data_IF_567140160158
#
_entry.id   IF_567140160158
#
_cell.length_a   1.000
_cell.length_b   1.000
_cell.length_c   1.000
_cell.angle_alpha   90.00
_cell.angle_beta   90.00
_cell.angle_gamma   90.00
#
_symmetry.space_group_name_H-M   'P 1'
#
loop_
_entity.id
_entity.type
_entity.pdbx_description
1 polymer ?
#
# COMPACT_ATOMS: atom_id res chain seq x y z
N UNK A 1 -0.01 -16.58 21.40
CA UNK A 1 -1.73 -16.32 21.09
C UNK A 1 -1.90 -15.50 19.99
N UNK A 2 -2.58 -15.61 18.73
CA UNK A 2 -2.59 -14.85 17.98
C UNK A 2 -4.17 -15.13 18.19
N UNK A 3 -5.04 -13.66 17.72
CA UNK A 3 -6.20 -13.47 17.30
C UNK A 3 -6.87 -14.88 16.76
N UNK A 4 -7.57 -15.63 16.70
CA UNK A 4 -8.00 -16.40 15.97
C UNK A 4 -8.93 -16.55 15.05
N UNK A 5 -9.43 -15.42 14.66
CA UNK A 5 -10.12 -15.04 13.34
C UNK A 5 -9.75 -13.59 13.12
N UNK A 6 -9.03 -13.35 12.02
CA UNK A 6 -9.05 -12.21 11.19
C UNK A 6 -10.47 -11.96 10.77
N UNK A 7 -11.07 -10.79 11.22
CA UNK A 7 -12.47 -10.36 10.56
C UNK A 7 -12.92 -10.88 8.81
N UNK A 8 -13.64 -11.46 8.45
CA UNK A 8 -13.89 -11.92 7.20
C UNK A 8 -14.31 -10.63 6.62
N UNK A 9 -13.14 -9.83 5.61
CA UNK A 9 -13.87 -8.67 4.66
C UNK A 9 -13.80 -8.90 3.23
N UNK A 10 -15.64 -8.56 3.65
CA UNK A 10 -16.33 -8.75 2.61
C UNK A 10 -16.31 -7.40 1.47
N UNK A 11 -15.60 -7.43 0.71
CA UNK A 11 -15.88 -6.24 -0.36
C UNK A 11 -17.35 -5.92 -1.01
N UNK A 12 -18.37 -6.72 -1.37
CA UNK A 12 -19.87 -6.26 -1.48
C UNK A 12 -20.67 -5.82 -0.54
N UNK A 13 -19.97 -5.42 0.78
CA UNK A 13 -21.09 -5.35 1.98
C UNK A 13 -20.82 -3.91 1.66
N UNK A 14 -22.01 -3.34 0.83
CA UNK A 14 -21.95 -1.67 0.85
C UNK A 14 -23.30 -1.81 1.52
N UNK A 15 -23.73 -2.13 2.68
CA UNK A 15 -24.41 -1.75 3.62
C UNK A 15 -23.72 -0.42 4.20
N UNK A 16 -24.54 0.75 4.16
CA UNK A 16 -24.16 2.45 4.93
C UNK A 16 -24.29 1.32 6.10
N UNK A 17 -23.21 1.62 7.15
CA UNK A 17 -23.12 1.35 8.53
C UNK A 17 -23.75 2.99 9.19
N UNK A 18 -24.46 2.80 9.80
CA UNK A 18 -24.95 4.03 10.50
C UNK A 18 -24.04 4.12 11.74
N UNK A 19 -24.09 5.51 11.89
CA UNK A 19 -23.35 5.75 13.00
C UNK A 19 -23.45 5.14 14.48
N UNK A 20 -23.25 4.94 15.10
CA UNK A 20 -23.35 4.44 16.38
C UNK A 20 -23.96 5.25 17.64
N UNK A 21 -23.23 6.20 17.62
CA UNK A 21 -23.98 8.19 18.85
C UNK A 21 -25.17 8.25 18.36
N UNK A 22 -25.63 8.44 17.06
CA UNK A 22 -26.31 9.27 17.00
C UNK A 22 -27.51 8.77 15.92
N UNK A 23 -26.74 7.59 15.39
CA UNK A 23 -28.34 7.04 14.00
C UNK A 23 -28.71 7.27 13.19
N UNK A 24 -28.43 9.13 12.68
CA UNK A 24 -29.19 9.99 11.66
C UNK A 24 -28.06 10.15 10.85
N UNK A 25 -26.64 9.64 10.46
CA UNK A 25 -25.74 9.28 9.48
C UNK A 25 -24.86 8.36 9.46
N UNK A 26 -24.71 8.06 8.59
CA UNK A 26 -23.78 7.45 8.24
C UNK A 26 -22.41 7.24 9.05
N UNK A 27 -22.12 6.56 9.23
CA UNK A 27 -20.55 6.43 9.41
C UNK A 27 -19.21 6.48 8.63
N UNK A 28 -18.37 7.37 9.04
CA UNK A 28 -17.62 7.75 8.13
C UNK A 28 -15.91 7.46 8.48
N UNK A 29 -15.76 6.97 9.97
CA UNK A 29 -14.83 6.96 10.52
C UNK A 29 -15.04 5.64 11.34
N UNK A 30 -13.84 5.20 11.87
CA UNK A 30 -13.74 3.52 12.66
C UNK A 30 -12.54 3.81 14.19
N UNK A 31 -13.12 4.24 15.15
CA UNK A 31 -12.52 4.55 16.10
C UNK A 31 -12.30 3.29 17.22
N UNK A 32 -10.98 2.71 17.44
CA UNK A 32 -10.39 2.12 17.99
C UNK A 32 -9.88 2.19 19.33
N UNK A 33 -10.49 2.07 20.47
CA UNK A 33 -10.18 2.26 21.98
C UNK A 33 -9.98 0.81 22.27
N UNK A 34 -8.67 1.24 23.65
CA UNK A 34 -8.06 0.14 24.05
C UNK A 34 -8.37 0.26 25.73
N UNK A 35 -9.03 -0.35 26.54
CA UNK A 35 -9.51 0.00 28.10
C UNK A 35 -8.98 -1.31 28.46
N UNK A 36 -8.12 -1.35 29.24
CA UNK A 36 -7.47 -2.76 30.56
C UNK A 36 -7.12 -4.13 29.89
N UNK A 37 -6.68 -3.61 28.33
CA UNK A 37 -5.93 -4.93 27.21
C UNK A 37 -7.42 -4.98 26.75
N UNK A 38 -8.47 -4.37 26.29
CA UNK A 38 -9.63 -5.43 25.80
C UNK A 38 -9.78 -3.97 24.56
N UNK A 39 -9.82 -4.61 23.46
CA UNK A 39 -10.04 -3.84 21.97
C UNK A 39 -11.58 -3.50 21.75
N UNK A 40 -12.10 -2.60 21.65
CA UNK A 40 -13.46 -1.73 21.48
C UNK A 40 -13.28 -1.22 19.92
N UNK A 41 -14.45 -1.50 19.21
CA UNK A 41 -14.59 -1.05 17.95
C UNK A 41 -15.41 -0.13 18.08
N UNK A 42 -15.47 1.12 17.27
CA UNK A 42 -16.69 1.83 17.39
C UNK A 42 -17.32 2.55 15.69
N UNK A 43 -18.18 2.95 15.13
CA UNK A 43 -18.32 3.61 14.04
C UNK A 43 -19.17 4.64 14.25
N UNK A 44 -18.50 5.85 14.02
CA UNK A 44 -18.72 7.02 14.20
C UNK A 44 -18.58 7.88 13.00
N UNK A 45 -20.25 9.21 12.28
CA UNK A 45 -20.22 10.21 11.75
C UNK A 45 -19.40 11.44 12.05
N UNK A 46 -18.51 11.71 11.21
CA UNK A 46 -17.94 13.09 11.53
C UNK A 46 -17.87 14.16 12.05
N UNK A 47 -19.32 14.34 12.59
CA UNK A 47 -19.59 15.17 13.88
C UNK A 47 -19.62 14.73 15.62
N UNK A 48 -19.65 13.19 15.70
CA UNK A 48 -19.76 12.51 16.76
C UNK A 48 -18.49 12.07 17.27
N UNK A 49 -17.20 12.30 16.25
CA UNK A 49 -16.46 11.59 16.61
C UNK A 49 -15.59 12.79 17.04
N UNK A 50 -15.79 14.27 16.72
CA UNK A 50 -15.71 15.09 16.89
C UNK A 50 -15.13 15.68 18.50
N UNK A 51 -16.81 15.27 19.21
CA UNK A 51 -17.51 15.09 20.55
C UNK A 51 -16.53 14.19 21.53
N UNK A 52 -16.14 12.98 20.56
CA UNK A 52 -15.63 11.84 21.35
C UNK A 52 -14.39 12.13 21.93
N UNK A 53 -13.78 12.73 20.93
CA UNK A 53 -12.26 13.30 20.91
C UNK A 53 -11.55 14.26 21.48
N UNK A 54 -13.10 15.09 21.92
CA UNK A 54 -12.73 16.10 23.17
C UNK A 54 -13.06 15.72 24.29
N UNK A 55 -13.70 14.45 25.09
CA UNK A 55 -13.76 13.79 25.97
C UNK A 55 -12.54 12.79 26.41
N UNK A 56 -11.98 12.48 25.64
CA UNK A 56 -10.49 11.65 25.66
C UNK A 56 -9.47 12.07 25.99
N UNK A 57 -8.90 11.77 27.30
CA UNK A 57 -7.75 12.33 27.35
C UNK A 57 -7.00 11.33 27.65
N UNK A 58 -6.32 10.82 25.98
CA UNK A 58 -5.49 9.31 26.40
C UNK A 58 -5.82 8.86 25.31
N UNK A 59 -5.09 9.24 24.10
CA UNK A 59 -4.30 8.25 22.91
C UNK A 59 -5.01 6.86 22.73
N UNK A 60 -6.59 7.06 21.97
CA UNK A 60 -6.83 6.57 20.99
C UNK A 60 -7.53 6.81 19.71
N UNK A 61 -6.51 7.75 19.03
CA UNK A 61 -6.75 8.19 17.74
C UNK A 61 -5.82 7.11 16.92
N UNK A 62 -5.94 5.59 16.96
CA UNK A 62 -5.15 5.14 15.81
C UNK A 62 -6.20 5.34 14.36
N UNK A 63 -6.59 6.12 13.61
CA UNK A 63 -6.22 6.23 12.37
C UNK A 63 -6.87 7.55 11.67
N UNK A 64 -5.52 8.38 10.95
CA UNK A 64 -5.72 9.34 9.93
C UNK A 64 -6.28 10.25 10.30
N UNK A 65 -5.74 11.72 10.97
CA UNK A 65 -5.77 12.78 10.54
C UNK A 65 -4.52 13.47 10.38
N UNK A 66 -3.91 14.21 9.82
CA UNK A 66 -2.61 15.31 9.41
C UNK A 66 -2.72 15.89 10.69
N UNK A 67 -1.11 16.11 10.80
CA UNK A 67 -0.37 16.38 11.63
C UNK A 67 -0.88 18.29 11.51
N UNK A 68 -2.05 18.92 10.79
CA UNK A 68 -1.65 20.11 10.40
C UNK A 68 -2.24 20.88 11.61
N UNK A 69 -2.84 20.49 12.43
CA UNK A 69 -3.68 20.96 13.98
C UNK A 69 -2.67 21.06 15.21
N UNK A 70 -1.30 20.98 14.69
CA UNK A 70 -0.37 21.62 15.61
C UNK A 70 0.31 23.12 15.87
N UNK A 71 -0.64 23.90 15.41
CA UNK A 71 -0.74 25.38 15.63
C UNK A 71 -1.31 25.54 16.77
N UNK A 72 -0.51 25.00 18.03
CA UNK A 72 -1.03 25.98 19.34
C UNK A 72 0.19 25.63 20.83
N UNK A 73 1.11 27.19 20.12
CA UNK A 73 2.20 27.15 21.13
C UNK A 73 3.05 26.68 21.74
N UNK A 74 4.42 27.37 21.52
CA UNK A 74 6.03 26.85 21.69
C UNK A 74 6.68 26.17 21.11
N UNK A 75 6.99 26.12 20.08
CA UNK A 75 8.73 25.69 19.93
C UNK A 75 9.32 26.93 18.79
N UNK A 76 10.94 27.36 19.31
CA UNK A 76 11.43 28.27 19.00
C UNK A 76 11.73 28.28 17.66
N UNK A 77 12.23 29.55 16.78
CA UNK A 77 12.48 29.98 15.87
C UNK A 77 13.91 29.63 15.72
N UNK A 78 14.29 28.94 14.27
CA UNK A 78 15.16 28.93 13.63
C UNK A 78 15.18 28.61 11.96
N UNK A 79 15.23 29.05 11.35
CA UNK A 79 15.96 29.12 9.75
C UNK A 79 15.19 30.04 8.90
N UNK A 80 15.91 31.34 8.31
CA UNK A 80 15.32 32.11 7.22
C UNK A 80 15.51 31.12 6.25
N UNK A 81 14.13 30.77 5.68
CA UNK A 81 14.24 30.47 3.65
C UNK A 81 14.72 31.33 2.70
N UNK A 82 15.69 31.04 1.94
CA UNK A 82 15.79 32.17 1.09
C UNK A 82 14.84 31.42 0.03
N UNK A 83 14.65 32.68 -0.97
CA UNK A 83 13.85 31.78 -1.78
C UNK A 83 14.72 31.89 -3.26
N UNK A 84 15.01 30.00 -3.24
CA UNK A 84 15.75 29.70 -4.66
C UNK A 84 14.32 29.74 -5.55
N UNK A 85 14.90 30.04 -6.89
CA UNK A 85 14.37 30.77 -7.74
C UNK A 85 13.72 28.88 -8.35
N UNK A 86 12.89 28.71 -9.07
CA UNK A 86 12.39 27.81 -10.65
C UNK A 86 12.17 26.46 -10.14
N UNK A 87 11.64 25.98 -8.99
CA UNK A 87 10.75 24.78 -8.36
C UNK A 87 9.73 24.89 -9.07
N UNK A 88 8.98 23.93 -10.00
CA UNK A 88 7.81 23.47 -10.26
C UNK A 88 7.33 23.25 -9.29
N UNK A 89 6.54 24.03 -8.49
CA UNK A 89 5.63 23.97 -6.84
C UNK A 89 4.33 23.02 -7.38
N UNK A 90 4.64 21.40 -7.73
CA UNK A 90 3.59 20.73 -8.40
C UNK A 90 3.01 20.86 -6.72
N UNK A 91 1.71 20.63 -6.02
CA UNK A 91 1.12 20.46 -5.20
C UNK A 91 -0.01 20.03 -5.33
N UNK A 92 -0.91 18.81 -4.71
CA UNK A 92 -2.13 18.46 -4.78
C UNK A 92 -2.92 19.10 -4.61
N UNK A 93 -3.93 19.63 -5.63
CA UNK A 93 -4.93 20.66 -5.68
C UNK A 93 -6.04 20.30 -4.72
N UNK A 94 -5.99 18.72 -3.86
CA UNK A 94 -6.98 18.10 -2.80
C UNK A 94 -6.37 18.49 -1.60
N UNK A 95 -5.68 18.03 -1.14
CA UNK A 95 -4.87 18.06 0.50
C UNK A 95 -3.53 19.18 0.62
N UNK A 96 -2.88 19.40 -0.68
CA UNK A 96 -1.95 20.84 -0.37
C UNK A 96 -0.41 19.56 -0.44
N UNK A 97 -0.69 18.63 -0.21
CA UNK A 97 1.18 17.89 -0.61
C UNK A 97 1.68 18.66 -1.87
N UNK A 98 2.66 18.90 -1.05
CA UNK A 98 4.00 19.48 -2.54
C UNK A 98 4.98 18.50 -2.53
N UNK A 99 5.57 18.57 -3.70
CA UNK A 99 6.86 17.81 -4.54
C UNK A 99 8.08 17.23 -3.35
N UNK A 100 8.22 18.41 -2.84
CA UNK A 100 9.27 18.56 -1.65
C UNK A 100 8.42 17.54 -0.45
N UNK A 101 7.62 17.85 0.39
CA UNK A 101 7.02 16.72 1.67
C UNK A 101 6.68 15.77 1.22
N UNK A 102 6.47 15.40 -0.10
CA UNK A 102 6.79 14.02 -0.42
C UNK A 102 8.07 13.46 -1.02
N UNK A 103 8.94 14.00 -1.01
CA UNK A 103 10.71 13.26 -0.53
C UNK A 103 11.01 13.57 -0.01
N UNK A 104 10.81 14.70 1.18
CA UNK A 104 10.93 14.19 2.72
C UNK A 104 10.36 13.27 3.32
N UNK A 105 9.05 13.23 3.29
CA UNK A 105 8.43 12.49 4.15
C UNK A 105 8.50 10.31 3.62
N UNK A 106 8.61 10.52 1.72
CA UNK A 106 8.21 9.66 1.37
C UNK A 106 6.23 9.40 1.39
N UNK A 107 5.77 9.87 1.78
CA UNK A 107 4.20 9.67 1.96
C UNK A 107 3.51 10.38 1.11
N UNK A 108 2.60 9.85 0.76
CA UNK A 108 1.34 10.95 0.03
C UNK A 108 0.48 11.42 0.53
N UNK A 109 -0.20 12.26 0.43
CA UNK A 109 -1.48 12.78 1.35
C UNK A 109 -2.84 12.38 1.29
N UNK A 110 -3.26 11.90 -0.09
CA UNK A 110 -4.60 11.49 -0.38
C UNK A 110 -4.13 10.73 -2.00
N UNK A 111 -5.27 10.15 -1.88
CA UNK A 111 -5.83 9.38 -3.19
C UNK A 111 -5.36 9.56 -4.57
N UNK A 112 -5.36 11.49 -5.05
CA UNK A 112 -4.79 11.76 -6.05
C UNK A 112 -3.38 12.73 -6.48
N UNK A 113 -3.07 12.04 -5.00
CA UNK A 113 -1.36 12.49 -4.99
C UNK A 113 -0.59 11.14 -5.88
N UNK A 114 -1.12 10.31 -6.06
CA UNK A 114 -0.88 9.25 -7.09
C UNK A 114 -0.70 9.53 -8.31
N UNK A 115 -1.41 10.46 -8.75
CA UNK A 115 -1.84 10.85 -9.93
C UNK A 115 -1.24 12.53 -10.18
N UNK A 116 -1.11 12.83 -9.45
CA UNK A 116 -0.56 14.52 -9.12
C UNK A 116 1.11 14.24 -9.33
N UNK A 117 1.95 13.21 -8.50
CA UNK A 117 3.24 12.73 -8.22
C UNK A 117 3.61 11.67 -8.91
N UNK A 118 2.84 10.82 -9.94
CA UNK A 118 3.25 9.77 -10.49
C UNK A 118 4.76 9.35 -11.14
N UNK A 119 5.08 10.38 -11.94
CA UNK A 119 6.15 10.15 -11.98
C UNK A 119 7.45 10.43 -11.13
N UNK A 120 7.34 11.07 -10.00
CA UNK A 120 7.91 11.40 -9.03
C UNK A 120 8.31 9.63 -7.96
N UNK A 121 7.17 9.45 -8.08
CA UNK A 121 6.59 8.50 -7.17
C UNK A 121 7.33 6.74 -7.91
N UNK A 122 6.94 6.52 -9.54
CA UNK A 122 8.06 5.52 -10.36
C UNK A 122 9.43 5.63 -10.40
N UNK A 123 10.01 7.13 -9.82
CA UNK A 123 11.70 7.49 -9.85
C UNK A 123 11.80 6.64 -8.27
N UNK A 124 10.98 6.96 -7.49
CA UNK A 124 11.63 6.76 -6.62
C UNK A 124 11.12 5.29 -6.09
N UNK A 125 10.18 4.43 -6.33
CA UNK A 125 10.40 2.91 -6.65
C UNK A 125 11.03 2.60 -7.48
N UNK A 126 11.33 2.52 -8.64
CA UNK A 126 12.62 2.34 -9.60
C UNK A 126 14.02 2.01 -9.20
N UNK A 127 14.62 3.25 -7.48
CA UNK A 127 15.88 3.04 -7.55
C UNK A 127 16.08 2.22 -6.20
N UNK A 128 15.09 1.98 -5.71
CA UNK A 128 15.18 1.02 -4.26
C UNK A 128 14.93 -0.73 -4.61
N UNK A 129 14.06 -0.97 -5.98
CA UNK A 129 13.61 -1.83 -5.92
C UNK A 129 14.25 -2.51 -7.48
N UNK A 130 15.38 -3.38 -7.18
CA UNK A 130 15.71 -4.36 -8.07
C UNK A 130 14.46 -5.31 -8.49
N UNK A 131 13.91 -5.02 -9.84
CA UNK A 131 12.95 -5.66 -9.91
C UNK A 131 12.56 -6.71 -9.29
N UNK A 132 11.43 -6.89 -8.20
CA UNK A 132 11.38 -8.11 -7.16
C UNK A 132 9.98 -8.53 -7.74
N UNK A 133 10.13 -9.05 -9.20
CA UNK A 133 8.99 -10.38 -9.63
C UNK A 133 8.56 -11.56 -8.49
N UNK A 134 7.43 -10.73 -8.55
CA UNK A 134 6.58 -11.51 -7.39
C UNK A 134 5.81 -12.68 -8.07
N UNK A 135 6.54 -14.13 -8.27
CA UNK A 135 5.92 -15.21 -8.71
C UNK A 135 4.43 -15.61 -8.30
N UNK A 136 4.64 -15.26 -7.19
CA UNK A 136 2.85 -15.11 -6.67
C UNK A 136 2.77 -16.34 -5.42
N UNK A 137 1.42 -16.57 -5.06
CA UNK A 137 1.22 -17.63 -4.48
C UNK A 137 0.88 -19.02 -4.70
N UNK A 138 1.28 -19.88 -4.68
CA UNK A 138 0.70 -21.35 -5.54
C UNK A 138 -0.10 -22.30 -4.23
N UNK A 139 -1.16 -22.06 -4.89
CA UNK A 139 -2.55 -23.15 -3.69
C UNK A 139 -1.51 -24.98 -3.60
N UNK A 140 -1.51 -25.56 -2.19
CA UNK A 140 -1.09 -26.55 -2.41
C UNK A 140 -1.72 -28.13 -3.11
N UNK A 141 -2.89 -27.74 -3.63
CA UNK A 141 -3.61 -28.27 -4.46
C UNK A 141 -4.29 -27.54 -5.60
N UNK A 142 -3.41 -26.71 -6.37
CA UNK A 142 -3.83 -26.27 -7.36
C UNK A 142 -4.16 -26.88 -9.05
N UNK A 143 -4.41 -26.64 -10.14
CA UNK A 143 -4.61 -27.56 -11.25
C UNK A 143 -3.07 -27.86 -11.48
N UNK A 144 -2.38 -28.87 -12.11
CA UNK A 144 -1.07 -29.05 -12.73
C UNK A 144 -0.54 -28.25 -13.63
N UNK A 145 -1.56 -27.12 -14.15
CA UNK A 145 -0.60 -26.30 -15.31
C UNK A 145 -0.64 -24.84 -14.79
N UNK A 146 -0.85 -24.89 -12.90
CA UNK A 146 -0.21 -23.87 -12.36
C UNK A 146 0.94 -23.84 -12.25
N UNK A 147 1.12 -24.77 -11.66
CA UNK A 147 2.36 -25.14 -11.14
C UNK A 147 3.58 -25.42 -12.21
N UNK A 148 3.05 -25.89 -13.89
CA UNK A 148 4.15 -25.54 -15.06
C UNK A 148 4.03 -24.08 -15.31
N UNK A 149 3.35 -23.30 -15.27
CA UNK A 149 3.02 -21.94 -15.61
C UNK A 149 4.39 -21.08 -14.54
N UNK A 150 4.36 -21.56 -13.37
CA UNK A 150 5.13 -21.20 -12.63
C UNK A 150 6.64 -21.38 -12.25
N UNK A 151 6.72 -22.56 -12.94
CA UNK A 151 7.81 -23.07 -13.18
C UNK A 151 8.91 -22.34 -14.39
N UNK A 152 7.65 -22.53 -15.21
CA UNK A 152 8.27 -21.82 -16.89
C UNK A 152 8.51 -20.27 -16.50
N UNK A 153 7.84 -19.25 -15.48
CA UNK A 153 8.11 -17.77 -15.18
C UNK A 153 9.48 -18.10 -13.98
N UNK A 154 9.53 -18.91 -13.49
CA UNK A 154 11.17 -19.43 -12.94
C UNK A 154 12.42 -19.43 -13.49
N UNK A 155 12.03 -20.42 -14.75
CA UNK A 155 12.87 -20.36 -15.91
C UNK A 155 13.46 -19.04 -16.98
N UNK A 156 12.82 -18.46 -16.92
CA UNK A 156 12.52 -17.25 -18.02
C UNK A 156 13.29 -16.34 -16.84
N UNK A 157 13.38 -16.01 -15.28
CA UNK A 157 14.22 -15.25 -14.74
C UNK A 157 15.87 -15.97 -14.97
N UNK A 158 15.98 -17.23 -14.63
CA UNK A 158 17.00 -17.86 -14.75
C UNK A 158 17.73 -17.96 -16.05
N UNK A 159 17.11 -17.72 -17.17
CA UNK A 159 17.45 -17.53 -18.28
C UNK A 159 18.47 -16.17 -18.76
N UNK A 160 17.70 -15.37 -18.07
CA UNK A 160 17.84 -13.81 -18.26
C UNK A 160 19.33 -13.47 -17.22
N UNK A 161 19.05 -13.70 -16.05
CA UNK A 161 20.48 -14.16 -15.07
C UNK A 161 21.51 -14.83 -16.18
N UNK A 162 21.38 -16.14 -16.21
CA UNK A 162 22.64 -16.86 -16.84
C UNK A 162 22.87 -16.21 -18.34
N UNK A 163 22.10 -15.14 -19.28
CA UNK A 163 22.77 -14.28 -20.12
C UNK A 163 22.88 -13.26 -19.70
N UNK A 164 22.80 -12.81 -19.10
CA UNK A 164 23.76 -11.08 -17.68
C UNK A 164 25.44 -12.05 -17.45
N UNK A 165 25.35 -13.28 -16.99
CA UNK A 165 26.69 -13.22 -16.19
C UNK A 165 26.86 -14.41 -17.62
N UNK A 166 26.82 -14.12 -18.86
CA UNK A 166 27.13 -14.79 -20.12
C UNK A 166 27.64 -16.43 -19.93
N UNK A 167 26.76 -17.58 -19.26
CA UNK A 167 26.74 -18.84 -18.90
C UNK A 167 25.91 -19.52 -19.88
N UNK A 168 26.36 -18.87 -20.97
CA UNK A 168 26.04 -19.44 -22.66
C UNK A 168 25.27 -20.89 -22.51
N UNK A 169 26.10 -21.81 -22.08
CA UNK A 169 26.11 -23.23 -22.16
C UNK A 169 25.01 -23.71 -21.25
N UNK A 170 24.85 -23.37 -19.99
CA UNK A 170 23.27 -23.24 -19.38
C UNK A 170 22.32 -22.70 -19.68
N UNK A 171 22.34 -21.59 -20.26
CA UNK A 171 21.32 -20.45 -20.98
C UNK A 171 20.46 -21.41 -21.51
N UNK A 172 21.27 -22.01 -22.68
CA UNK A 172 20.69 -22.53 -23.81
C UNK A 172 20.05 -23.77 -23.24
N UNK A 173 20.70 -24.69 -21.90
CA UNK A 173 19.85 -25.77 -21.56
C UNK A 173 17.90 -25.39 -20.52
N UNK A 174 18.43 -24.28 -20.39
CA UNK A 174 17.15 -23.64 -19.10
C UNK A 174 16.46 -22.61 -20.74
N UNK A 175 16.78 -22.52 -21.71
CA UNK A 175 15.48 -22.23 -22.77
C UNK A 175 14.78 -23.56 -23.44
N UNK A 176 16.07 -24.59 -23.65
CA UNK A 176 15.64 -26.21 -24.21
C UNK A 176 14.25 -26.56 -22.70
N UNK A 177 14.72 -26.46 -21.75
CA UNK A 177 13.59 -26.91 -21.15
C UNK A 177 12.53 -25.73 -20.75
N UNK A 178 12.58 -24.49 -21.02
CA UNK A 178 10.86 -23.96 -21.27
C UNK A 178 10.59 -23.83 -22.34
N UNK A 179 11.40 -24.78 -23.70
CA UNK A 179 10.27 -25.35 -24.85
C UNK A 179 9.60 -26.36 -24.75
N UNK A 180 10.32 -27.06 -23.65
CA UNK A 180 9.80 -28.65 -23.03
C UNK A 180 8.50 -28.62 -22.40
N UNK A 181 8.30 -27.48 -21.15
CA UNK A 181 7.28 -27.09 -20.84
C UNK A 181 5.89 -26.26 -21.52
N UNK A 182 6.32 -25.49 -22.50
CA UNK A 182 5.87 -24.82 -23.23
C UNK A 182 4.80 -25.58 -23.83
N UNK A 183 5.36 -26.92 -24.56
CA UNK A 183 4.86 -28.35 -25.06
C UNK A 183 4.27 -28.62 -24.25
N UNK A 184 4.15 -29.12 -23.08
CA UNK A 184 3.59 -29.80 -22.10
C UNK A 184 2.22 -28.84 -21.68
N UNK A 185 2.24 -27.63 -21.93
CA UNK A 185 1.03 -27.01 -21.37
C UNK A 185 0.12 -26.99 -22.20
N UNK A 186 0.48 -26.54 -23.79
CA UNK A 186 -0.47 -26.50 -24.98
C UNK A 186 -1.02 -28.11 -25.10
N UNK A 187 -0.47 -29.18 -24.60
CA UNK A 187 -0.88 -30.75 -24.73
C UNK A 187 -1.49 -30.85 -23.90
N UNK A 188 -1.89 -29.92 -22.38
CA UNK A 188 -2.78 -30.06 -21.63
C UNK A 188 -4.33 -29.02 -21.77
N UNK A 189 -4.01 -28.40 -22.39
CA UNK A 189 -5.29 -27.20 -23.00
C UNK A 189 -6.24 -27.66 -24.17
N UNK A 190 -5.64 -28.74 -24.35
CA UNK A 190 -6.35 -29.83 -25.67
C UNK A 190 -7.07 -31.11 -25.18
#
# INVERSE_FOLDING_TARGET
>A
MFAEESPDWNPDDSSSIDCELCGEEPATMHLLRVVDGKVSHTHLCPRCAESVAEQTEGLALVLALPTVLRKGKNVPETTPYQPGQGRDQRFCAVCGTTASDLKESGLVGCPACYQTFREQLEAMVKRDVEAVEHLGKVPLRGPETDNLRHEMLRLERMLRELVAHERYEEAAGVRDRLAELGQRLQGSEK
#
